data_IF_858692775299
#
_entry.id   IF_858692775299
#
_cell.length_a   1.000
_cell.length_b   1.000
_cell.length_c   1.000
_cell.angle_alpha   90.00
_cell.angle_beta   90.00
_cell.angle_gamma   90.00
#
_symmetry.space_group_name_H-M   'P 1'
#
loop_
_entity.id
_entity.type
_entity.pdbx_description
1 polymer ?
#
# COMPACT_ATOMS: atom_id res chain seq x y z
N UNK A 1 24.59 -20.22 -23.87
CA UNK A 1 23.91 -20.79 -23.19
C UNK A 1 22.75 -20.44 -23.36
N UNK A 2 21.87 -21.76 -23.05
CA UNK A 2 20.45 -21.52 -23.23
C UNK A 2 19.62 -20.07 -23.40
N UNK A 3 19.98 -19.21 -22.58
CA UNK A 3 19.73 -18.01 -22.14
C UNK A 3 20.41 -17.00 -23.42
N UNK A 4 21.11 -16.98 -24.08
CA UNK A 4 21.54 -16.02 -25.38
C UNK A 4 20.75 -16.21 -25.97
N UNK A 5 20.06 -16.99 -26.75
CA UNK A 5 18.95 -17.42 -27.17
C UNK A 5 17.30 -16.71 -26.91
N UNK A 6 17.06 -16.21 -25.85
CA UNK A 6 15.85 -15.69 -25.36
C UNK A 6 15.88 -14.33 -26.22
N UNK A 7 14.78 -14.04 -26.93
CA UNK A 7 13.88 -12.48 -27.27
C UNK A 7 14.22 -11.89 -26.23
N UNK A 8 14.44 -10.27 -26.31
CA UNK A 8 14.55 -9.35 -24.75
C UNK A 8 13.05 -9.35 -24.41
N UNK A 9 12.00 -9.48 -24.88
CA UNK A 9 10.82 -9.84 -24.07
C UNK A 9 10.45 -11.14 -23.25
N UNK A 10 11.43 -12.26 -24.18
CA UNK A 10 11.85 -13.13 -22.83
C UNK A 10 12.87 -12.80 -21.64
N UNK A 11 13.73 -12.44 -21.96
CA UNK A 11 14.92 -12.00 -20.69
C UNK A 11 13.91 -11.08 -19.66
N UNK A 12 12.96 -9.98 -19.85
CA UNK A 12 12.78 -9.59 -19.20
C UNK A 12 11.39 -10.07 -18.51
N UNK A 13 10.34 -10.94 -18.91
CA UNK A 13 9.85 -11.97 -18.26
C UNK A 13 10.69 -13.00 -17.27
N UNK A 14 11.80 -13.49 -17.64
CA UNK A 14 12.59 -14.16 -16.60
C UNK A 14 13.19 -13.33 -15.74
N UNK A 15 13.49 -11.93 -16.14
CA UNK A 15 14.08 -11.21 -14.95
C UNK A 15 13.19 -10.89 -13.72
N UNK A 16 12.12 -10.11 -14.42
CA UNK A 16 10.86 -10.23 -13.40
C UNK A 16 10.76 -11.35 -12.41
N UNK A 17 10.24 -12.58 -13.23
CA UNK A 17 9.82 -13.50 -12.17
C UNK A 17 10.87 -14.31 -11.18
N UNK A 18 12.40 -14.08 -11.71
CA UNK A 18 13.17 -14.43 -10.89
C UNK A 18 13.45 -12.82 -9.84
N UNK A 19 13.69 -11.98 -9.88
CA UNK A 19 13.07 -11.07 -9.33
C UNK A 19 12.11 -10.76 -8.34
N UNK A 20 10.85 -11.71 -8.52
CA UNK A 20 9.28 -11.79 -7.72
C UNK A 20 9.82 -12.88 -7.02
N UNK A 21 10.59 -13.86 -7.05
CA UNK A 21 10.42 -15.53 -6.88
C UNK A 21 10.84 -15.15 -5.16
N UNK A 22 11.54 -14.67 -4.63
CA UNK A 22 11.56 -14.78 -3.22
C UNK A 22 10.39 -13.45 -2.39
N UNK A 23 9.75 -12.95 -3.08
CA UNK A 23 8.50 -12.19 -2.53
C UNK A 23 9.28 -11.01 -1.65
N UNK A 24 10.29 -10.65 -2.58
CA UNK A 24 10.87 -9.05 -1.40
C UNK A 24 9.91 -8.06 -0.90
N UNK A 25 10.20 -7.53 0.25
CA UNK A 25 9.77 -6.62 1.06
C UNK A 25 9.24 -4.96 0.14
N UNK A 26 10.59 -4.78 -0.98
CA UNK A 26 11.07 -3.79 -1.69
C UNK A 26 11.40 -4.62 -3.31
N UNK A 27 10.80 -3.51 -4.00
CA UNK A 27 11.16 -4.23 -5.66
C UNK A 27 11.50 -2.54 -5.99
N UNK A 28 12.98 -3.20 -6.62
CA UNK A 28 13.47 -1.80 -7.58
C UNK A 28 13.99 -1.97 -8.90
N UNK A 29 13.53 -1.13 -9.85
CA UNK A 29 12.75 -1.35 -11.10
C UNK A 29 13.49 -0.33 -12.00
N UNK A 30 14.48 -0.40 -12.74
CA UNK A 30 15.34 0.62 -13.39
C UNK A 30 14.73 0.38 -14.76
N UNK A 31 13.95 1.45 -15.26
CA UNK A 31 13.81 1.45 -16.87
C UNK A 31 13.09 0.56 -17.39
N UNK A 32 12.04 -0.13 -16.47
CA UNK A 32 11.59 -1.24 -16.70
C UNK A 32 10.51 -1.76 -17.85
N UNK A 33 10.42 -0.63 -18.77
CA UNK A 33 9.42 -0.75 -20.06
C UNK A 33 10.50 -0.98 -21.28
N UNK A 34 11.83 -0.95 -20.81
CA UNK A 34 12.69 -1.05 -22.01
C UNK A 34 12.67 -2.38 -23.01
N UNK A 35 12.77 -2.30 -23.87
CA UNK A 35 12.50 -3.77 -25.01
C UNK A 35 11.27 -4.61 -24.77
N UNK A 36 10.50 -4.17 -23.48
CA UNK A 36 8.83 -4.58 -23.89
C UNK A 36 8.24 -4.30 -25.06
N UNK A 37 7.37 -5.86 -25.20
CA UNK A 37 6.35 -4.99 -26.40
C UNK A 37 4.82 -4.76 -25.09
N UNK A 38 3.55 -4.70 -26.26
CA UNK A 38 2.66 -3.95 -25.53
C UNK A 38 1.93 -4.85 -24.05
N UNK A 39 2.33 -6.48 -24.77
CA UNK A 39 1.08 -7.40 -24.08
C UNK A 39 2.56 -7.92 -22.68
N UNK A 40 4.10 -7.97 -22.96
CA UNK A 40 4.25 -7.80 -21.79
C UNK A 40 4.35 -6.47 -20.78
N UNK A 41 4.21 -5.46 -21.55
CA UNK A 41 4.40 -4.18 -21.14
C UNK A 41 2.98 -3.80 -19.41
N UNK A 42 1.70 -4.43 -20.19
CA UNK A 42 0.60 -4.86 -19.65
C UNK A 42 0.94 -6.18 -18.51
N UNK A 43 1.48 -6.74 -19.02
CA UNK A 43 1.65 -7.94 -17.93
C UNK A 43 2.09 -7.27 -16.44
N UNK A 44 3.72 -6.85 -17.25
CA UNK A 44 4.29 -5.86 -15.82
C UNK A 44 3.87 -5.08 -15.13
N UNK A 45 2.73 -4.10 -15.92
CA UNK A 45 2.17 -2.85 -14.91
C UNK A 45 0.91 -3.84 -13.84
N UNK A 46 0.10 -5.06 -14.69
CA UNK A 46 -0.67 -5.50 -13.58
C UNK A 46 0.34 -6.07 -12.78
N UNK A 47 0.87 -6.70 -12.53
CA UNK A 47 1.88 -7.39 -11.47
C UNK A 47 2.86 -6.36 -10.41
N UNK A 48 2.57 -5.20 -10.87
CA UNK A 48 3.14 -4.16 -10.07
C UNK A 48 2.33 -3.65 -8.96
N UNK A 49 0.50 -3.78 -9.84
CA UNK A 49 -0.42 -3.45 -8.77
C UNK A 49 -0.98 -4.20 -8.13
N UNK A 50 -0.21 -5.65 -8.55
CA UNK A 50 -0.91 -7.06 -7.82
C UNK A 50 0.39 -7.40 -6.19
N UNK A 51 1.57 -6.26 -6.74
CA UNK A 51 2.85 -6.41 -5.70
C UNK A 51 2.22 -6.05 -4.34
N UNK A 52 2.62 -7.03 -3.06
CA UNK A 52 2.10 -6.88 -1.86
C UNK A 52 3.22 -6.08 -1.42
N UNK A 53 4.27 -5.46 -1.63
CA UNK A 53 5.12 -4.72 -1.53
C UNK A 53 5.07 -3.54 -1.42
N UNK A 54 7.38 -3.00 -1.58
CA UNK A 54 7.05 -1.31 -2.02
C UNK A 54 7.35 -1.48 -3.34
N UNK A 55 6.86 -1.12 -4.17
CA UNK A 55 7.90 -1.03 -5.33
C UNK A 55 8.40 0.96 -5.77
N UNK A 56 9.44 0.62 -5.97
CA UNK A 56 10.33 2.02 -6.65
C UNK A 56 10.81 1.71 -7.94
N UNK A 57 10.36 2.91 -8.85
CA UNK A 57 10.37 2.90 -10.14
C UNK A 57 11.42 3.88 -10.73
N UNK A 58 12.53 3.61 -11.45
CA UNK A 58 13.15 4.95 -12.46
C UNK A 58 12.49 4.49 -13.81
N UNK A 59 11.89 5.46 -14.82
CA UNK A 59 11.48 5.90 -15.81
C UNK A 59 10.96 7.00 -16.11
N UNK A 60 11.43 7.21 -17.47
CA UNK A 60 10.99 8.84 -18.12
C UNK A 60 9.77 8.32 -19.29
N UNK A 61 8.83 7.35 -18.50
CA UNK A 61 7.71 6.95 -19.27
C UNK A 61 6.50 7.54 -18.57
N UNK A 62 6.53 9.00 -18.78
CA UNK A 62 4.84 9.42 -17.90
C UNK A 62 3.58 8.44 -17.95
N UNK A 63 3.42 7.79 -18.76
CA UNK A 63 2.11 7.37 -19.77
C UNK A 63 2.02 5.71 -18.44
N UNK A 64 3.37 5.16 -18.58
CA UNK A 64 3.38 4.31 -17.76
C UNK A 64 3.76 4.16 -16.40
N UNK A 65 4.58 5.23 -15.71
CA UNK A 65 4.63 5.38 -14.09
C UNK A 65 3.45 6.27 -13.31
N UNK A 66 2.80 6.81 -14.55
CA UNK A 66 1.47 7.88 -14.09
C UNK A 66 0.16 6.94 -13.54
N UNK A 67 0.14 5.45 -14.33
CA UNK A 67 -0.94 4.59 -13.95
C UNK A 67 -0.52 3.91 -12.77
N UNK A 68 0.57 3.93 -12.27
CA UNK A 68 1.31 2.98 -11.85
C UNK A 68 1.40 3.17 -10.00
N UNK A 69 1.95 4.65 -9.91
CA UNK A 69 2.15 5.52 -8.88
C UNK A 69 1.58 6.13 -7.98
N UNK A 70 1.95 6.13 -6.89
CA UNK A 70 1.03 7.14 -5.60
C UNK A 70 1.39 8.02 -5.14
N UNK A 71 2.96 8.01 -5.61
CA UNK A 71 4.17 9.88 -5.75
C UNK A 71 5.16 9.40 -6.88
N UNK A 72 5.70 10.40 -6.54
CA UNK A 72 6.43 11.02 -8.04
C UNK A 72 7.30 11.76 -7.82
N UNK A 73 8.64 11.07 -7.73
CA UNK A 73 10.10 11.99 -7.23
C UNK A 73 10.48 12.79 -8.45
N UNK A 74 10.57 14.03 -8.89
CA UNK A 74 11.34 14.92 -9.81
C UNK A 74 12.37 14.80 -9.69
N UNK A 75 13.53 14.53 -10.27
CA UNK A 75 15.24 14.79 -9.58
C UNK A 75 15.51 15.84 -10.69
N UNK A 76 15.66 17.31 -10.37
CA UNK A 76 15.68 18.19 -11.82
C UNK A 76 17.07 19.01 -10.67
N UNK A 77 18.28 19.19 -11.67
CA UNK A 77 19.36 20.31 -10.78
C UNK A 77 19.73 20.25 -9.56
N UNK A 78 19.49 18.63 -9.22
CA UNK A 78 20.08 18.12 -7.65
C UNK A 78 19.23 18.52 -6.85
N UNK A 79 18.23 18.94 -7.09
CA UNK A 79 16.74 18.92 -6.50
C UNK A 79 15.99 18.33 -6.57
N UNK A 80 14.78 17.79 -5.78
CA UNK A 80 14.12 16.20 -5.63
C UNK A 80 12.80 17.65 -5.43
N UNK A 81 11.85 17.57 -6.24
CA UNK A 81 10.77 17.41 -5.90
C UNK A 81 9.81 16.52 -5.77
N UNK A 82 8.76 16.20 -4.64
CA UNK A 82 7.96 15.26 -4.83
C UNK A 82 6.77 15.39 -4.93
N UNK A 83 5.87 14.92 -5.74
CA UNK A 83 4.51 14.85 -6.12
C UNK A 83 3.43 13.53 -5.84
N UNK A 84 2.11 13.76 -5.29
CA UNK A 84 1.52 12.94 -4.97
C UNK A 84 1.27 12.54 -3.00
N UNK A 85 0.99 11.58 -2.56
CA UNK A 85 0.72 11.24 -1.44
C UNK A 85 1.26 9.71 -1.51
N UNK A 86 2.23 8.91 -0.83
CA UNK A 86 2.21 7.81 -0.56
C UNK A 86 0.54 7.32 0.43
N UNK A 87 0.11 5.96 0.07
CA UNK A 87 -1.41 5.68 0.58
C UNK A 87 -0.95 5.17 1.99
N UNK A 88 -0.31 5.88 2.57
CA UNK A 88 -0.17 5.24 4.47
C UNK A 88 -1.22 6.29 4.91
N UNK A 89 -1.77 7.11 4.49
CA UNK A 89 -3.22 7.78 4.65
C UNK A 89 -4.58 6.55 4.66
N UNK A 90 -4.52 5.94 3.08
CA UNK A 90 -5.54 4.91 3.23
C UNK A 90 -5.75 3.59 3.79
N UNK A 91 -4.39 3.26 4.19
CA UNK A 91 -4.54 2.36 5.19
C UNK A 91 -4.70 2.41 6.49
N UNK A 92 -4.14 3.81 7.26
CA UNK A 92 -4.44 4.27 8.12
C UNK A 92 -6.10 4.19 8.43
N UNK A 93 -6.66 5.32 7.26
CA UNK A 93 -8.14 5.62 7.38
C UNK A 93 -8.79 4.61 7.00
N UNK A 94 -8.47 3.42 6.65
CA UNK A 94 -9.14 1.81 6.40
C UNK A 94 -9.12 1.37 8.16
N UNK A 95 -7.79 1.11 8.54
CA UNK A 95 -7.83 0.93 10.01
C UNK A 95 -8.77 1.45 11.06
N UNK A 96 -8.77 2.76 11.36
CA UNK A 96 -9.72 3.61 11.74
C UNK A 96 -11.33 3.46 11.86
N UNK A 97 -11.33 3.52 10.30
CA UNK A 97 -12.92 2.41 9.62
C UNK A 97 -13.03 1.59 10.71
N UNK A 98 -12.54 0.49 10.26
CA UNK A 98 -13.05 -0.70 11.01
C UNK A 98 -13.10 -0.76 12.46
N UNK A 99 -11.83 -0.18 13.38
CA UNK A 99 -11.83 -0.07 14.57
C UNK A 99 -13.64 1.00 14.92
N UNK A 100 -13.80 1.88 14.85
CA UNK A 100 -14.52 2.78 14.71
C UNK A 100 -16.07 1.57 14.57
N UNK A 101 -16.02 0.95 13.41
CA UNK A 101 -17.36 0.45 13.26
C UNK A 101 -17.27 -0.65 14.31
N UNK A 102 -16.55 -1.19 15.04
CA UNK A 102 -16.60 -2.42 15.76
C UNK A 102 -16.87 -1.61 16.95
N UNK A 103 -16.66 -0.52 17.62
CA UNK A 103 -16.80 0.42 18.38
C UNK A 103 -18.22 0.73 18.96
N UNK A 104 -18.54 0.97 17.72
CA UNK A 104 -20.02 1.21 17.52
C UNK A 104 -20.82 -0.06 17.43
N UNK A 105 -20.57 -0.95 17.04
CA UNK A 105 -21.12 -2.37 17.12
C UNK A 105 -21.61 -2.39 18.33
N UNK A 106 -20.13 -2.76 19.38
CA UNK A 106 -20.38 -2.90 20.78
C UNK A 106 -21.28 -1.68 21.25
N UNK A 107 -21.33 -0.68 21.05
CA UNK A 107 -21.70 0.29 21.89
C UNK A 107 -23.85 -0.06 21.39
N UNK A 108 -23.52 -0.73 20.32
CA UNK A 108 -25.26 -0.53 20.32
C UNK A 108 -25.69 -1.76 21.17
N UNK A 109 -25.07 -3.09 21.12
CA UNK A 109 -25.21 -4.42 21.70
C UNK A 109 -25.03 -3.93 23.17
N UNK A 110 -24.76 -3.40 23.72
CA UNK A 110 -24.44 -2.77 25.41
C UNK A 110 -26.04 -2.07 25.92
N UNK A 111 -26.32 -0.93 24.68
CA UNK A 111 -27.80 -0.19 24.37
C UNK A 111 -29.00 -0.61 24.71
N UNK A 112 -28.86 -2.32 23.90
CA UNK A 112 -29.92 -3.12 23.62
C UNK A 112 -29.94 -3.94 25.36
N UNK A 113 -28.91 -4.01 26.05
CA UNK A 113 -28.66 -4.85 27.52
C UNK A 113 -28.92 -3.81 28.48
N UNK A 114 -28.93 -3.26 28.31
CA UNK A 114 -28.93 -2.15 30.12
C UNK A 114 -30.24 -1.17 29.69
N UNK A 115 -31.14 -1.06 28.67
CA UNK A 115 -32.64 -0.57 28.64
C UNK A 115 -32.54 1.05 28.79
N UNK A 116 -33.23 2.10 28.14
CA UNK A 116 -33.31 3.41 28.37
C UNK A 116 -33.06 4.05 29.78
N UNK A 117 -32.21 4.12 30.55
CA UNK A 117 -31.99 5.69 31.20
C UNK A 117 -30.67 5.73 31.45
N UNK A 118 -29.41 5.37 30.94
CA UNK A 118 -28.56 5.39 31.70
C UNK A 118 -27.61 7.00 31.33
N UNK A 119 -27.14 8.44 31.83
CA UNK A 119 -26.84 9.12 31.10
C UNK A 119 -25.22 9.06 30.64
N UNK A 120 -25.65 9.36 29.41
CA UNK A 120 -24.57 9.81 28.24
C UNK A 120 -23.08 10.03 28.68
N UNK A 121 -23.02 10.84 29.92
CA UNK A 121 -21.80 11.26 30.31
C UNK A 121 -20.96 10.47 31.35
N UNK A 122 -21.79 9.20 31.97
CA UNK A 122 -21.10 8.30 33.50
C UNK A 122 -20.40 7.20 32.74
N UNK A 123 -21.26 6.81 31.08
CA UNK A 123 -20.64 5.41 30.18
C UNK A 123 -19.23 6.18 29.51
N UNK A 124 -19.53 7.38 28.92
CA UNK A 124 -18.43 7.96 28.40
C UNK A 124 -16.76 7.67 29.32
N UNK A 125 -17.24 8.21 30.35
CA UNK A 125 -16.17 8.26 31.56
C UNK A 125 -15.50 6.63 31.68
N UNK A 126 -16.37 5.91 31.97
CA UNK A 126 -16.22 4.49 32.30
C UNK A 126 -15.62 3.64 31.19
N UNK A 127 -15.94 4.16 29.64
CA UNK A 127 -15.35 3.44 28.84
C UNK A 127 -14.12 4.30 28.56
N UNK A 128 -13.64 5.60 28.75
CA UNK A 128 -12.30 5.86 28.69
C UNK A 128 -11.07 5.41 29.77
N UNK A 129 -11.64 5.51 30.85
CA UNK A 129 -11.12 4.83 32.01
C UNK A 129 -10.67 3.61 31.94
N UNK A 130 -11.23 2.73 30.87
CA UNK A 130 -11.07 1.23 30.32
C UNK A 130 -9.65 1.27 29.69
N UNK A 131 -9.58 2.28 28.87
CA UNK A 131 -8.29 2.56 27.71
C UNK A 131 -7.06 2.86 28.28
N UNK A 132 -7.12 3.88 29.65
CA UNK A 132 -6.33 3.88 30.12
C UNK A 132 -5.31 3.21 30.97
N UNK A 133 -5.52 1.80 31.26
CA UNK A 133 -5.22 1.03 31.88
C UNK A 133 -4.52 -0.04 31.36
N UNK A 134 -4.24 -0.19 29.78
CA UNK A 134 -3.47 -0.86 28.79
C UNK A 134 -1.92 0.15 29.16
N UNK A 135 -1.57 0.74 30.54
CA UNK A 135 -0.39 0.97 30.05
C UNK A 135 0.90 0.05 30.44
N UNK A 136 1.91 0.47 29.33
CA UNK A 136 3.10 0.06 30.01
C UNK A 136 4.14 1.49 29.57
N UNK A 137 4.79 1.94 30.26
CA UNK A 137 5.58 2.87 29.74
C UNK A 137 7.21 3.10 29.65
N UNK A 138 7.82 3.86 28.90
CA UNK A 138 9.13 3.88 28.61
C UNK A 138 9.10 3.09 27.07
#
# INVERSE_FOLDING_TARGET
GKIKGLSGGQKVKLVLGAAMWMCPHLLLLDEPTNYLDREALGALAQSIKDYGGGVIMISHNKEFYGALTNEIWLVENGLVNIQGQAEESTLKLTRRKTEKDKLMEQHNEMKKVVGGDTNLNEVKERVMLTNEKTGRPL
#
